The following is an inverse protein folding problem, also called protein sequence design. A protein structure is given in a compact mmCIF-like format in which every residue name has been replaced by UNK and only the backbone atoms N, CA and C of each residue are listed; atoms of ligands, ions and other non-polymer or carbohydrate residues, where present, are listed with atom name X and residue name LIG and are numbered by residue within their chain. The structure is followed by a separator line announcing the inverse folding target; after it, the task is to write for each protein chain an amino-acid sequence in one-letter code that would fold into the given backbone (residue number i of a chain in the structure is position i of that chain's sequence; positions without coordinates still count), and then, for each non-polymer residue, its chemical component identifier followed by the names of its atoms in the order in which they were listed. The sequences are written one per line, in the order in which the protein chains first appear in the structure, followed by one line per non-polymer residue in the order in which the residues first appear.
data_IF_643313863442
#
_entry.id   IF_643313863442
#
_cell.length_a   1.000
_cell.length_b   1.000
_cell.length_c   1.000
_cell.angle_alpha   90.00
_cell.angle_beta   90.00
_cell.angle_gamma   90.00
#
_symmetry.space_group_name_H-M   'P 1'
#
loop_
_entity.id
_entity.type
_entity.pdbx_description
1 polymer ?
#
# COMPACT_ATOMS: atom_id res chain seq x y z
N UNK A 1 5.04 -0.58 -14.99
CA UNK A 1 3.57 -1.03 -14.16
C UNK A 1 2.96 0.05 -13.30
N UNK A 2 2.12 0.60 -13.20
CA UNK A 2 1.92 1.52 -12.05
C UNK A 2 0.39 0.26 -11.22
N UNK A 3 0.77 0.51 -10.35
CA UNK A 3 -0.55 -0.49 -9.43
C UNK A 3 -0.64 0.41 -8.21
N UNK A 4 -2.24 -0.16 -7.46
CA UNK A 4 -2.50 0.37 -6.16
C UNK A 4 -2.62 -0.68 -5.64
N UNK A 5 -1.61 -0.07 -4.12
CA UNK A 5 -1.68 -0.40 -2.95
C UNK A 5 -2.79 -0.45 -2.08
N UNK A 6 -3.57 -1.17 -1.74
CA UNK A 6 -4.30 -1.45 -0.30
C UNK A 6 -3.94 -1.35 1.10
N UNK A 7 -4.01 -0.43 1.17
CA UNK A 7 -3.51 -0.13 2.41
C UNK A 7 -4.28 -0.44 4.01
N UNK A 8 -5.55 -0.05 3.94
CA UNK A 8 -6.49 -0.08 4.96
C UNK A 8 -8.06 0.26 5.33
N UNK A 9 -8.18 0.57 6.00
CA UNK A 9 -9.98 1.74 6.36
C UNK A 9 -9.53 2.79 6.26
N UNK A 10 -9.70 3.34 5.15
CA UNK A 10 -9.75 5.03 5.18
C UNK A 10 -10.31 5.56 6.36
N UNK A 11 -10.12 6.30 7.71
CA UNK A 11 -10.79 6.45 8.82
C UNK A 11 -11.21 8.07 8.90
N UNK A 12 -10.21 8.99 7.83
CA UNK A 12 -10.34 10.43 7.87
C UNK A 12 -9.66 10.84 6.08
N UNK A 13 -9.97 11.37 5.83
CA UNK A 13 -9.67 12.04 4.27
C UNK A 13 -9.80 13.85 4.58
N UNK A 14 -9.30 14.31 4.78
CA UNK A 14 -8.85 15.36 4.43
C UNK A 14 -8.37 16.41 3.12
N UNK A 15 -8.06 17.66 3.15
CA UNK A 15 -7.98 18.33 2.03
C UNK A 15 -6.43 17.95 1.51
N UNK A 16 -5.11 17.93 2.14
CA UNK A 16 -3.88 17.36 1.70
C UNK A 16 -3.30 15.93 2.31
N UNK A 17 -4.31 15.46 3.23
CA UNK A 17 -3.79 13.94 3.78
C UNK A 17 -5.38 13.30 3.85
N UNK A 18 -4.98 11.83 4.28
CA UNK A 18 -5.98 10.47 4.53
C UNK A 18 -5.01 9.83 5.53
N UNK A 19 -6.32 9.46 6.56
CA UNK A 19 -5.55 8.88 7.61
C UNK A 19 -6.19 7.01 7.20
N UNK A 20 -5.37 6.65 7.38
CA UNK A 20 -6.08 4.89 7.30
C UNK A 20 -5.28 3.86 8.22
N UNK A 21 -6.60 2.78 8.79
CA UNK A 21 -6.62 2.12 9.98
C UNK A 21 -5.65 0.99 8.93
N UNK A 22 -4.06 0.92 9.49
CA UNK A 22 -3.56 -0.25 9.05
C UNK A 22 -3.67 -1.79 9.75
N UNK A 23 -4.25 -2.92 9.14
CA UNK A 23 -4.00 -4.09 9.28
C UNK A 23 -2.75 -4.32 10.32
N UNK A 24 -2.62 -5.67 11.15
CA UNK A 24 -1.36 -5.79 11.52
C UNK A 24 -0.24 -6.46 10.38
N UNK A 25 -0.85 -7.03 9.34
CA UNK A 25 -0.06 -7.45 8.41
C UNK A 25 1.03 -6.24 7.98
N UNK A 26 0.12 -4.98 8.01
CA UNK A 26 0.52 -3.66 7.36
C UNK A 26 1.38 -3.19 8.29
N UNK A 27 1.21 -3.25 9.50
CA UNK A 27 1.93 -2.79 10.39
C UNK A 27 3.18 -3.33 10.54
N UNK A 28 3.56 -5.06 10.54
CA UNK A 28 4.89 -5.72 10.88
C UNK A 28 5.85 -5.44 9.23
N UNK A 29 4.98 -4.97 7.95
CA UNK A 29 5.99 -4.31 7.25
C UNK A 29 6.27 -2.93 7.23
N UNK A 30 5.88 -2.22 8.01
CA UNK A 30 6.36 -1.06 8.35
C UNK A 30 7.29 -1.06 9.29
N UNK A 31 7.11 -1.95 10.13
CA UNK A 31 8.21 -1.72 11.38
C UNK A 31 8.23 -2.60 11.94
N UNK A 32 9.15 -3.81 11.43
CA UNK A 32 9.19 -5.53 11.78
C UNK A 32 9.79 -5.50 12.88
N UNK A 33 10.56 -3.82 13.80
CA UNK A 33 11.20 -4.74 14.85
C UNK A 33 9.99 -4.05 16.30
N UNK A 34 8.95 -3.71 15.50
CA UNK A 34 7.91 -2.92 17.00
C UNK A 34 7.27 -4.01 17.25
N UNK A 35 7.40 -4.79 18.19
CA UNK A 35 6.16 -5.43 18.87
C UNK A 35 4.45 -4.54 18.81
N UNK A 36 3.49 -4.54 18.21
CA UNK A 36 2.37 -3.91 18.21
C UNK A 36 1.35 -5.09 18.74
N UNK A 37 2.26 -5.82 19.66
CA UNK A 37 0.89 -6.51 20.38
C UNK A 37 0.00 -6.13 21.34
N UNK A 38 -1.40 -5.90 20.82
CA UNK A 38 -2.45 -5.50 21.63
C UNK A 38 -2.45 -4.14 21.58
N UNK A 39 -2.38 -3.25 20.12
CA UNK A 39 -2.06 -1.83 19.54
C UNK A 39 -3.67 -1.88 18.68
N UNK A 40 -4.79 -2.30 18.98
CA UNK A 40 -6.04 -2.15 17.63
C UNK A 40 -6.00 -0.89 16.44
N UNK A 41 -5.46 0.26 17.23
CA UNK A 41 -5.66 1.23 16.36
C UNK A 41 -4.67 2.01 16.05
N UNK A 42 -3.97 1.33 14.95
CA UNK A 42 -2.83 2.22 14.39
C UNK A 42 -3.10 3.09 13.11
N UNK A 43 -2.81 4.58 13.43
CA UNK A 43 -3.59 4.81 11.86
C UNK A 43 -2.33 5.89 11.43
N UNK A 44 -2.40 5.01 10.06
CA UNK A 44 -1.03 6.05 8.92
C UNK A 44 -1.95 7.20 8.62
N UNK A 45 -0.88 8.26 8.70
CA UNK A 45 -1.42 9.44 7.81
C UNK A 45 -0.38 9.64 6.85
N UNK A 46 -1.11 9.89 5.55
CA UNK A 46 -0.22 10.09 4.28
C UNK A 46 -0.59 11.13 3.60
N UNK A 47 -0.20 11.90 2.74
CA UNK A 47 -0.37 13.17 2.04
C UNK A 47 -1.28 11.95 0.80
N UNK A 48 -2.22 13.20 0.51
CA UNK A 48 -2.87 12.73 -0.68
C UNK A 48 -1.95 12.97 -2.12
N UNK A 49 -1.01 13.28 -2.46
CA UNK A 49 0.35 13.37 -3.40
C UNK A 49 0.44 11.37 -3.76
N UNK A 50 0.10 10.72 -2.42
CA UNK A 50 1.15 9.39 -2.81
C UNK A 50 -0.35 8.46 -3.22
N UNK A 51 -1.39 9.27 -2.44
CA UNK A 51 -2.44 8.14 -3.30
C UNK A 51 -3.12 8.07 -4.21
N UNK A 52 -3.80 6.82 -4.89
CA UNK A 52 -3.61 6.73 -6.31
C UNK A 52 -4.92 7.54 -6.34
N UNK A 53 -4.75 7.88 -7.81
CA UNK A 53 -5.50 8.64 -8.67
C UNK A 53 -6.36 8.33 -9.11
N UNK A 54 -6.73 7.14 -9.22
CA UNK A 54 -7.77 6.00 -9.83
C UNK A 54 -8.87 5.92 -8.40
N UNK A 55 -8.61 5.69 -7.61
CA UNK A 55 -9.36 5.17 -6.57
C UNK A 55 -9.17 6.37 -5.48
N UNK A 56 -9.81 7.32 -5.31
CA UNK A 56 -9.42 8.46 -4.44
C UNK A 56 -9.71 8.53 -3.25
N UNK A 57 -9.35 8.66 -2.29
CA UNK A 57 -9.52 7.99 -0.56
C UNK A 57 -11.13 8.75 -0.22
N UNK A 58 -11.44 7.83 0.89
CA UNK A 58 -12.99 8.30 1.20
C UNK A 58 -13.16 7.77 2.56
N UNK A 59 -13.84 8.57 3.24
CA UNK A 59 -13.76 8.28 4.62
C UNK A 59 -14.86 6.70 4.48
N UNK A 60 -14.39 5.89 5.73
CA UNK A 60 -15.17 4.08 5.24
C UNK A 60 -14.80 3.39 4.40
N UNK A 61 -14.13 4.15 3.45
CA UNK A 61 -13.61 3.11 2.55
C UNK A 61 -11.87 2.56 2.50
N UNK A 62 -11.77 1.89 1.55
CA UNK A 62 -10.42 0.96 1.43
C UNK A 62 -9.88 2.05 0.75
N UNK A 63 -8.50 2.76 1.55
CA UNK A 63 -7.35 3.80 1.29
C UNK A 63 -6.58 2.96 0.27
N UNK A 64 -6.67 3.24 -1.08
CA UNK A 64 -5.34 2.96 -1.73
C UNK A 64 -3.86 3.85 -2.52
N UNK A 65 -2.84 3.72 -2.05
CA UNK A 65 -1.70 4.13 -2.64
C UNK A 65 -1.64 3.92 -4.12
N UNK A 66 -1.12 4.68 -4.50
CA UNK A 66 -0.03 4.43 -5.95
C UNK A 66 1.46 4.06 -5.76
N UNK A 67 2.02 2.74 -6.49
CA UNK A 67 3.12 2.56 -5.71
C UNK A 67 4.21 3.44 -6.41
N UNK A 68 3.91 4.17 -7.70
CA UNK A 68 5.24 4.89 -8.20
C UNK A 68 5.38 6.10 -7.12
N UNK A 69 4.16 6.70 -7.11
CA UNK A 69 4.60 7.67 -5.83
C UNK A 69 4.95 7.27 -4.50
N UNK A 70 4.62 5.82 -3.81
CA UNK A 70 5.22 5.75 -2.57
C UNK A 70 6.62 5.13 -2.92
N UNK A 71 7.15 4.54 -3.81
CA UNK A 71 8.58 4.37 -4.25
C UNK A 71 9.33 5.27 -4.48
N UNK A 72 8.78 6.76 -4.91
CA UNK A 72 9.39 7.89 -5.25
C UNK A 72 9.48 8.87 -3.63
N UNK A 73 9.54 8.21 -2.92
CA UNK A 73 9.61 8.51 -0.89
C UNK A 73 8.59 10.17 -0.61
N UNK A 74 8.02 9.48 0.26
CA UNK A 74 7.14 10.24 1.33
C UNK A 74 7.48 10.46 2.72
N UNK A 75 7.29 11.27 3.07
CA UNK A 75 7.20 11.59 4.61
C UNK A 75 5.65 11.00 5.11
N UNK A 76 5.83 9.83 5.40
CA UNK A 76 4.48 9.33 6.36
C UNK A 76 4.80 9.19 7.78
N UNK A 77 3.77 9.65 8.69
CA UNK A 77 3.66 9.72 9.82
C UNK A 77 2.77 8.33 10.62
N UNK A 78 3.10 7.73 10.85
CA UNK A 78 2.19 6.69 11.58
C UNK A 78 1.80 6.73 13.25
N UNK A 79 0.61 7.35 13.69
CA UNK A 79 -0.03 7.35 14.93
C UNK A 79 -0.53 6.10 15.70
N UNK A 80 0.35 5.99 16.56
CA UNK A 80 -0.45 5.29 17.62
C UNK A 80 -1.38 5.46 18.60
N UNK A 81 -3.06 4.88 18.23
CA UNK A 81 -3.96 5.42 18.84
C UNK A 81 -3.69 4.90 20.50
N UNK A 82 -3.86 5.50 21.18
CA UNK A 82 -3.16 5.62 22.71
C UNK A 82 -2.06 5.88 23.11
N UNK A 83 -1.28 6.44 22.08
CA UNK A 83 0.31 7.17 22.53
C UNK A 83 0.42 8.85 21.83
N UNK A 84 0.90 9.34 22.69
CA UNK A 84 1.07 10.60 22.13
C UNK A 84 1.77 11.06 21.13
N UNK A 85 2.01 9.83 20.36
CA UNK A 85 3.27 9.69 19.42
C UNK A 85 3.03 9.45 18.24
N UNK A 86 3.45 10.44 17.19
CA UNK A 86 3.69 10.04 15.51
C UNK A 86 4.85 9.09 15.45
N UNK A 87 5.33 8.41 14.57
CA UNK A 87 6.53 7.86 14.39
C UNK A 87 6.73 7.79 12.81
N UNK A 88 7.97 9.02 12.40
CA UNK A 88 8.02 8.92 11.03
C UNK A 88 8.53 7.48 10.37
N UNK A 89 7.11 7.11 9.41
CA UNK A 89 7.61 5.73 8.66
C UNK A 89 7.82 5.96 7.08
N UNK A 90 9.15 5.06 6.61
CA UNK A 90 9.34 5.14 5.07
C UNK A 90 8.30 4.02 4.84
N UNK A 91 7.28 5.09 4.18
CA UNK A 91 5.90 3.92 3.23
C UNK A 91 6.79 3.10 2.17
N UNK A 92 7.85 3.08 1.78
CA UNK A 92 8.53 2.76 0.48
C UNK A 92 8.70 1.43 1.15
N UNK A 93 8.90 0.72 2.64
CA UNK A 93 8.84 -0.38 2.58
C UNK A 93 7.39 -1.20 3.11
N UNK A 94 6.25 -0.92 2.46
CA UNK A 94 4.90 -1.53 2.23
C UNK A 94 5.10 -2.02 0.97
N UNK A 95 5.65 -0.64 -0.13
CA UNK A 95 5.69 -1.26 -1.42
C UNK A 95 7.21 -1.96 -1.74
N UNK A 96 8.06 -2.48 -0.79
CA UNK A 96 9.09 -3.24 -0.88
C UNK A 96 8.57 -4.53 -0.35
N UNK A 97 8.94 -5.73 -1.67
CA UNK A 97 8.62 -6.91 -0.94
C UNK A 97 7.07 -7.33 -1.65
N UNK A 98 6.54 -6.41 -2.34
CA UNK A 98 5.28 -6.67 -3.18
C UNK A 98 6.06 -6.39 -4.43
N UNK A 99 6.63 -8.01 -4.82
CA UNK A 99 7.08 -8.01 -6.27
C UNK A 99 5.55 -7.94 -6.82
N UNK A 100 5.53 -7.56 -8.07
CA UNK A 100 4.33 -7.56 -9.08
C UNK A 100 4.65 -9.53 -9.70
N UNK A 101 3.58 -9.71 -9.32
CA UNK A 101 3.51 -10.98 -9.64
C UNK A 101 3.49 -11.06 -11.09
N UNK A 102 4.67 -11.89 -11.69
CA UNK A 102 4.17 -11.73 -13.80
C UNK A 102 3.44 -11.90 -13.94
N UNK A 103 2.53 -11.31 -14.67
CA UNK A 103 1.69 -12.13 -15.54
C UNK A 103 1.61 -13.12 -16.52
N UNK A 104 0.84 -13.87 -15.97
CA UNK A 104 0.85 -15.35 -17.02
C UNK A 104 0.69 -14.86 -18.40
N UNK A 105 2.71 -15.14 -18.43
CA UNK A 105 2.91 -14.92 -20.13
C UNK A 105 1.66 -15.90 -20.87
N UNK A 106 1.00 -15.18 -21.90
CA UNK A 106 -0.20 -16.16 -22.82
C UNK A 106 0.77 -17.03 -23.58
N UNK A 107 0.76 -18.54 -23.15
CA UNK A 107 1.28 -19.38 -23.81
C UNK A 107 1.09 -19.07 -25.08
N UNK A 108 2.01 -18.95 -25.79
CA UNK A 108 2.42 -19.27 -27.35
C UNK A 108 1.94 -20.38 -27.88
N UNK A 109 0.23 -20.90 -28.30
CA UNK A 109 -0.01 -21.87 -28.76
C UNK A 109 0.73 -22.02 -30.13
N UNK A 110 2.10 -22.67 -29.96
CA UNK A 110 2.85 -23.04 -31.43
C UNK A 110 2.22 -23.77 -32.37
N UNK A 111 1.14 -23.32 -33.35
CA UNK A 111 1.09 -23.92 -34.09
C UNK A 111 2.57 -24.95 -35.03
N UNK A 112 1.86 -26.21 -34.49
CA UNK A 112 3.10 -26.97 -35.36
C UNK A 112 2.31 -27.13 -36.63
N UNK A 113 2.15 -26.43 -37.49
CA UNK A 113 2.63 -27.06 -39.41
C UNK A 113 3.83 -27.54 -39.24
N UNK A 114 3.23 -28.60 -39.40
CA UNK A 114 4.14 -30.11 -40.29
C UNK A 114 3.53 -30.61 -41.21
N UNK A 115 3.64 -30.02 -42.46
CA UNK A 115 3.12 -30.77 -43.77
C UNK A 115 4.38 -31.47 -43.94
N UNK A 116 3.99 -32.35 -45.29
CA UNK A 116 4.77 -33.28 -46.30
C UNK A 116 5.50 -34.49 -44.79
N UNK A 117 5.12 -35.84 -45.43
CA UNK A 117 5.23 -36.56 -46.69
C UNK A 117 4.47 -37.55 -46.75
#
# INVERSE_FOLDING_TARGET
MSFDIAIGQCTEAGEDFAVAKLDGAMLRKLHPTFAFVGQPNVHLRVPLSICSTRRPPRQGQELFLDCTKVLAGAETSLALGGQSGSIAVDVRLIANGMEPMPRPTPEQKTRFIAGRR
#
